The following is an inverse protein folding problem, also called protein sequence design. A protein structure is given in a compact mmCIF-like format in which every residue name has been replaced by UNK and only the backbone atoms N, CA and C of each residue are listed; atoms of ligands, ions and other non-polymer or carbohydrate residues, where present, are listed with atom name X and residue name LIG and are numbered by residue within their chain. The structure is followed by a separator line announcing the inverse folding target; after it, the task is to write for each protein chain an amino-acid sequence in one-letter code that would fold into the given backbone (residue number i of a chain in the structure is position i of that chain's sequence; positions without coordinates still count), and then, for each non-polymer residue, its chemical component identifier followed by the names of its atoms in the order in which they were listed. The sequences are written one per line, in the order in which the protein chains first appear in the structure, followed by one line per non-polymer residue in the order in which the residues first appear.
data_IF_197072606845
#
_entry.id   IF_197072606845
#
_cell.length_a   1.000
_cell.length_b   1.000
_cell.length_c   1.000
_cell.angle_alpha   90.00
_cell.angle_beta   90.00
_cell.angle_gamma   90.00
#
_symmetry.space_group_name_H-M   'P 1'
#
loop_
_entity.id
_entity.type
_entity.pdbx_description
1 polymer ?
#
# COMPACT_ATOMS: atom_id res chain seq x y z
N UNK A 1 0.25 -22.10 -15.37
CA UNK A 1 0.10 -20.91 -14.65
C UNK A 1 0.46 -21.08 -13.41
N UNK A 2 2.07 -21.75 -13.40
CA UNK A 2 2.76 -21.83 -12.13
C UNK A 2 3.90 -20.76 -11.60
N UNK A 3 3.74 -19.41 -11.98
CA UNK A 3 4.19 -18.65 -11.48
C UNK A 3 3.51 -17.89 -10.18
N UNK A 4 2.31 -17.92 -10.27
CA UNK A 4 1.20 -16.99 -9.31
C UNK A 4 1.75 -17.37 -7.75
N UNK A 5 1.96 -18.64 -7.64
CA UNK A 5 2.51 -19.10 -6.02
C UNK A 5 4.19 -17.95 -5.19
N UNK A 6 4.83 -17.49 -6.48
CA UNK A 6 5.78 -16.98 -6.49
C UNK A 6 5.64 -14.88 -6.33
N UNK A 7 4.24 -14.88 -6.42
CA UNK A 7 3.85 -13.55 -6.22
C UNK A 7 4.18 -13.11 -4.70
N UNK A 8 4.81 -12.12 -4.54
CA UNK A 8 5.56 -11.66 -3.22
C UNK A 8 5.40 -10.03 -3.28
N UNK A 9 4.80 -9.53 -2.19
CA UNK A 9 5.19 -7.91 -2.03
C UNK A 9 6.85 -7.80 -1.59
N UNK A 10 7.43 -7.03 -2.02
CA UNK A 10 8.69 -6.65 -1.27
C UNK A 10 8.84 -5.42 -1.34
N UNK A 11 10.39 -4.96 -0.84
CA UNK A 11 10.57 -3.61 -1.10
C UNK A 11 10.80 -2.77 -2.13
N UNK A 12 10.58 -3.49 -3.18
CA UNK A 12 10.56 -2.92 -4.81
C UNK A 12 8.86 -2.41 -5.27
N UNK A 13 7.64 -3.33 -4.52
CA UNK A 13 6.52 -3.20 -4.90
C UNK A 13 6.29 -1.48 -4.39
N UNK A 14 5.83 -0.66 -5.72
CA UNK A 14 5.04 0.53 -5.60
C UNK A 14 3.40 0.45 -5.31
N UNK A 15 2.64 -0.05 -5.80
CA UNK A 15 1.31 0.03 -5.84
C UNK A 15 1.11 -1.61 -6.22
N UNK A 16 -0.60 -1.67 -5.37
CA UNK A 16 -1.32 -2.43 -5.64
C UNK A 16 -2.91 -1.99 -6.52
N UNK A 17 -3.03 -2.10 -7.46
CA UNK A 17 -3.91 -1.63 -8.54
C UNK A 17 -5.05 -3.13 -8.79
N UNK A 18 -6.79 -2.79 -8.11
CA UNK A 18 -7.50 -3.76 -8.89
C UNK A 18 -7.56 -3.84 -10.16
N UNK A 19 -7.70 -4.77 -10.84
CA UNK A 19 -7.79 -5.11 -12.47
C UNK A 19 -9.11 -5.65 -12.56
N UNK A 20 -9.58 -5.43 -13.93
CA UNK A 20 -10.93 -5.97 -14.39
C UNK A 20 -10.68 -6.87 -15.37
N UNK A 21 -9.94 -8.02 -14.57
CA UNK A 21 -10.03 -9.00 -16.00
C UNK A 21 -10.75 -10.34 -15.59
N UNK A 22 -10.99 -11.34 -16.84
CA UNK A 22 -11.73 -12.21 -16.22
C UNK A 22 -10.45 -13.72 -14.73
N UNK A 23 -9.56 -13.54 -15.01
CA UNK A 23 -8.69 -14.22 -13.77
C UNK A 23 -8.07 -13.53 -12.54
N UNK A 24 -7.71 -12.54 -13.63
CA UNK A 24 -6.55 -11.57 -12.61
C UNK A 24 -7.55 -10.51 -11.82
N UNK A 25 -7.29 -10.29 -10.88
CA UNK A 25 -7.68 -9.54 -9.98
C UNK A 25 -6.96 -8.30 -9.38
N UNK A 26 -5.40 -8.50 -9.46
CA UNK A 26 -4.32 -7.10 -9.06
C UNK A 26 -3.04 -7.38 -9.72
N UNK A 27 -3.33 -5.80 -10.32
CA UNK A 27 -2.11 -5.72 -11.13
C UNK A 27 -0.72 -4.78 -10.25
N UNK A 28 0.50 -5.84 -9.48
CA UNK A 28 1.17 -5.05 -9.38
C UNK A 28 2.34 -4.16 -9.75
N UNK A 29 2.48 -3.25 -9.49
CA UNK A 29 3.51 -2.44 -9.87
C UNK A 29 4.87 -2.33 -9.27
N UNK A 30 6.11 -2.58 -9.59
CA UNK A 30 7.19 -2.47 -8.75
C UNK A 30 8.25 -1.43 -9.68
N UNK A 31 9.11 -1.23 -8.56
CA UNK A 31 9.77 0.22 -9.09
C UNK A 31 11.33 -0.38 -10.37
N UNK A 32 11.01 -1.61 -10.36
CA UNK A 32 11.78 -2.54 -11.91
C UNK A 32 11.26 -1.57 -13.42
N UNK A 33 10.37 -1.17 -13.14
CA UNK A 33 8.93 -0.75 -14.50
C UNK A 33 8.51 -1.95 -15.08
N UNK A 34 8.82 -3.27 -14.29
CA UNK A 34 7.83 -4.55 -14.39
C UNK A 34 6.12 -4.25 -14.25
N UNK A 35 5.59 -5.16 -14.54
CA UNK A 35 4.22 -5.21 -14.16
C UNK A 35 4.03 -6.88 -13.96
N UNK A 36 3.45 -7.21 -13.06
CA UNK A 36 3.13 -8.27 -12.51
C UNK A 36 1.32 -8.48 -12.46
N UNK A 37 0.64 -9.59 -12.30
CA UNK A 37 -0.86 -9.60 -12.86
C UNK A 37 -0.69 -10.88 -11.97
N UNK A 38 -1.97 -10.34 -10.91
CA UNK A 38 -2.12 -11.51 -9.59
C UNK A 38 -4.13 -12.59 -9.54
N UNK A 39 -4.19 -13.14 -9.57
CA UNK A 39 -5.63 -13.95 -9.71
C UNK A 39 -5.95 -13.30 -8.10
N UNK A 40 -4.85 -13.24 -7.15
CA UNK A 40 -5.46 -12.75 -5.51
C UNK A 40 -5.75 -11.44 -5.52
N UNK A 41 -6.52 -10.89 -4.95
CA UNK A 41 -6.50 -9.71 -4.44
C UNK A 41 -6.06 -8.92 -3.64
N UNK A 42 -5.74 -7.48 -3.68
CA UNK A 42 -4.34 -6.68 -3.22
C UNK A 42 -4.65 -7.03 -1.65
N UNK A 43 -5.74 -6.90 -1.18
CA UNK A 43 -5.82 -7.56 0.28
C UNK A 43 -5.84 -8.90 0.80
N UNK A 44 -5.92 -10.22 -0.10
CA UNK A 44 -5.14 -10.86 -0.18
C UNK A 44 -3.25 -11.24 -0.27
N UNK A 45 -2.71 -10.49 -1.01
CA UNK A 45 -1.44 -10.42 -0.82
C UNK A 45 -1.06 -9.88 0.25
N UNK A 46 -1.42 -8.52 0.10
CA UNK A 46 -0.69 -8.32 1.70
C UNK A 46 -1.88 -9.21 3.16
N UNK A 47 -2.26 -9.94 3.21
CA UNK A 47 -2.52 -10.70 4.19
C UNK A 47 -1.50 -12.01 3.94
N UNK A 48 -0.89 -12.40 2.81
CA UNK A 48 0.36 -13.29 2.18
C UNK A 48 1.18 -12.73 2.76
N UNK A 49 0.95 -11.47 2.65
CA UNK A 49 2.63 -10.98 2.78
C UNK A 49 2.89 -10.72 4.50
N UNK A 50 1.91 -10.11 5.44
CA UNK A 50 2.22 -9.92 6.66
C UNK A 50 2.60 -11.40 7.18
N UNK A 51 1.79 -12.70 7.02
CA UNK A 51 1.81 -13.99 7.27
C UNK A 51 3.79 -14.67 7.00
N UNK A 52 4.13 -13.96 5.56
CA UNK A 52 5.62 -14.63 5.03
C UNK A 52 6.78 -13.57 5.80
N UNK A 53 6.13 -12.44 5.43
CA UNK A 53 7.39 -11.47 5.86
C UNK A 53 7.92 -11.10 7.26
N UNK A 54 7.26 -11.65 8.66
CA UNK A 54 7.55 -11.12 9.43
C UNK A 54 5.99 -12.11 10.79
N UNK A 55 5.70 -12.89 9.99
CA UNK A 55 5.30 -13.83 10.87
C UNK A 55 3.22 -13.54 11.60
N UNK A 56 3.05 -12.52 10.88
CA UNK A 56 2.16 -11.95 11.76
C UNK A 56 0.35 -12.01 10.79
N UNK A 57 -0.44 -11.65 11.39
CA UNK A 57 -1.78 -11.56 10.95
C UNK A 57 -1.70 -9.95 9.94
N UNK A 58 -2.17 -9.56 8.97
CA UNK A 58 -3.41 -8.23 8.79
C UNK A 58 -3.82 -7.77 9.51
N UNK A 59 -4.87 -8.25 10.40
CA UNK A 59 -5.94 -8.37 11.34
C UNK A 59 -5.12 -7.81 12.36
N UNK A 60 -4.24 -8.73 13.17
CA UNK A 60 -3.25 -8.23 14.11
C UNK A 60 -2.37 -6.91 14.00
N UNK A 61 -1.98 -6.65 12.98
CA UNK A 61 -1.00 -4.94 12.61
C UNK A 61 -2.14 -4.29 12.60
N UNK A 62 -3.36 -4.60 11.52
CA UNK A 62 -4.16 -3.35 11.72
C UNK A 62 -4.74 -3.08 12.91
N UNK A 63 -5.18 -3.64 13.64
CA UNK A 63 -5.55 -4.03 15.16
C UNK A 63 -4.46 -2.75 15.93
N UNK A 64 -3.46 -3.65 15.73
CA UNK A 64 -2.27 -3.00 16.65
C UNK A 64 -2.26 -1.02 16.36
N UNK A 65 -2.30 -0.63 14.82
CA UNK A 65 -1.76 0.54 14.26
C UNK A 65 -3.30 1.53 15.02
N UNK A 66 -4.49 0.40 14.41
CA UNK A 66 -5.75 1.02 14.77
C UNK A 66 -5.85 1.58 16.37
N UNK A 67 -5.34 0.91 17.42
CA UNK A 67 -5.57 1.30 18.63
C UNK A 67 -4.47 2.06 19.42
N UNK A 68 -3.02 2.11 18.35
CA UNK A 68 -1.69 2.55 19.06
C UNK A 68 -2.38 4.16 18.43
N UNK A 69 -2.58 4.02 17.20
CA UNK A 69 -2.15 5.57 16.41
C UNK A 69 -3.71 6.27 16.40
N UNK A 70 -5.26 5.65 17.03
CA UNK A 70 -6.24 6.21 17.33
C UNK A 70 -6.96 6.47 15.88
N UNK A 71 -6.76 5.87 14.96
CA UNK A 71 -6.89 5.45 13.59
C UNK A 71 -8.21 4.95 13.56
N UNK A 72 -9.49 5.63 13.23
CA UNK A 72 -10.96 4.85 12.64
C UNK A 72 -10.94 3.79 11.68
N UNK A 73 -10.16 4.25 10.47
CA UNK A 73 -10.61 3.57 9.06
C UNK A 73 -9.71 4.05 8.26
N UNK A 74 -9.46 2.75 6.95
CA UNK A 74 -8.53 3.18 6.48
C UNK A 74 -6.83 3.00 6.70
N UNK A 75 -6.50 2.28 7.54
CA UNK A 75 -5.15 2.08 8.87
C UNK A 75 -4.35 1.64 7.38
N UNK A 76 -3.06 2.31 7.47
CA UNK A 76 -1.66 1.69 6.56
C UNK A 76 -1.65 0.49 7.63
N UNK A 77 -1.01 -0.26 7.21
CA UNK A 77 -0.67 -1.55 7.19
C UNK A 77 1.35 -1.77 6.99
N UNK A 78 2.02 -1.35 8.10
CA UNK A 78 3.32 -1.70 8.22
C UNK A 78 3.49 -3.11 8.07
N UNK A 79 4.05 -3.73 7.06
CA UNK A 79 4.11 -5.47 7.11
C UNK A 79 5.13 -5.54 7.10
N UNK A 80 6.52 -4.92 7.30
CA UNK A 80 7.68 -4.77 7.71
C UNK A 80 8.39 -3.15 7.77
N UNK A 81 8.12 -2.27 8.45
CA UNK A 81 8.69 -1.03 9.24
C UNK A 81 10.39 -1.05 8.71
N UNK A 82 11.59 -2.41 9.33
CA UNK A 82 12.47 -1.82 8.81
C UNK A 82 13.14 -1.55 7.89
N UNK A 83 12.10 -2.27 6.61
CA UNK A 83 12.59 -2.39 5.53
C UNK A 83 11.85 -1.47 4.58
N UNK A 84 10.66 -0.86 5.54
CA UNK A 84 10.50 0.54 4.83
C UNK A 84 8.83 0.08 4.13
N UNK A 85 8.33 -1.15 4.41
CA UNK A 85 7.60 -1.59 3.77
C UNK A 85 5.95 -1.70 4.07
N UNK A 86 5.61 -0.47 3.99
CA UNK A 86 3.96 0.17 4.66
C UNK A 86 3.09 0.32 3.57
N UNK A 87 2.17 -0.54 3.39
CA UNK A 87 1.08 -0.24 2.71
C UNK A 87 0.09 0.55 2.83
N UNK A 88 -0.62 1.47 2.40
CA UNK A 88 -1.92 1.73 2.69
C UNK A 88 -3.51 2.11 1.80
N UNK A 89 -4.65 1.94 2.27
CA UNK A 89 -5.21 1.57 1.21
C UNK A 89 -5.70 3.47 0.77
N UNK A 90 -6.32 3.28 -0.61
CA UNK A 90 -6.60 4.59 -0.74
C UNK A 90 -8.46 4.90 -0.55
N UNK A 91 -9.05 3.85 -0.26
CA UNK A 91 -10.32 3.64 0.43
C UNK A 91 -10.44 2.06 1.49
N UNK A 92 -11.79 1.58 1.58
CA UNK A 92 -12.20 0.78 2.48
C UNK A 92 -11.26 -0.24 1.52
N UNK A 93 -10.42 -1.14 2.57
CA UNK A 93 -9.92 -2.48 1.97
C UNK A 93 -10.54 -3.54 0.85
N UNK A 94 -12.36 -3.14 1.59
CA UNK A 94 -13.02 -4.43 1.10
C UNK A 94 -13.94 -3.36 -0.05
N UNK A 95 -13.60 -2.02 -0.34
CA UNK A 95 -13.77 -2.12 -1.99
C UNK A 95 -13.05 -2.45 -3.31
N UNK A 96 -13.88 -2.81 -4.40
CA UNK A 96 -13.47 -3.26 -5.25
C UNK A 96 -12.37 -2.33 -6.40
N UNK A 97 -12.68 -0.99 -6.03
CA UNK A 97 -11.61 -0.18 -6.10
C UNK A 97 -10.68 0.25 -5.27
N UNK A 98 -10.81 -0.69 -4.01
CA UNK A 98 -8.95 0.05 -3.43
C UNK A 98 -7.51 -0.58 -4.09
N UNK A 99 -7.31 0.66 -4.07
CA UNK A 99 -5.35 0.66 -4.79
C UNK A 99 -4.79 0.48 -3.16
N UNK A 100 -4.10 0.09 -3.41
CA UNK A 100 -2.85 0.19 -2.06
C UNK A 100 -1.08 1.04 -3.16
N UNK A 101 -0.85 1.80 -1.85
CA UNK A 101 0.35 2.51 -2.34
C UNK A 101 1.19 2.24 -1.12
N UNK A 102 2.63 2.15 -1.62
CA UNK A 102 3.91 1.87 -0.70
C UNK A 102 4.72 3.29 -0.59
N UNK A 103 4.03 3.31 0.84
CA UNK A 103 4.99 4.86 0.92
C UNK A 103 5.94 4.93 0.57
N UNK A 104 7.30 4.15 1.02
CA UNK A 104 8.43 4.28 0.78
C UNK A 104 8.77 4.69 -0.89
N UNK A 105 8.10 4.95 -1.70
CA UNK A 105 8.24 5.20 -3.47
C UNK A 105 6.89 5.75 -3.47
N UNK A 106 6.23 7.24 -2.46
CA UNK A 106 5.99 8.09 -3.04
C UNK A 106 6.79 9.27 -3.22
N UNK A 107 6.73 9.85 -4.35
CA UNK A 107 7.98 10.98 -4.21
C UNK A 107 7.41 12.22 -4.14
N UNK A 108 6.12 12.76 -4.93
CA UNK A 108 5.58 13.51 -4.76
C UNK A 108 3.99 13.29 -4.91
N UNK A 109 2.80 14.02 -5.38
CA UNK A 109 1.47 14.06 -5.56
C UNK A 109 1.37 15.88 -6.01
N UNK A 110 0.62 15.23 -6.95
CA UNK A 110 0.12 16.78 -8.05
C UNK A 110 -1.61 16.03 -7.63
N UNK A 111 -1.96 17.34 -7.46
CA UNK A 111 -3.46 17.06 -7.08
C UNK A 111 -4.31 18.50 -8.15
N UNK A 112 -5.27 17.28 -8.86
CA UNK A 112 -5.87 18.37 -9.79
C UNK A 112 -7.75 18.70 -8.98
N UNK A 113 -7.82 19.69 -8.71
CA UNK A 113 -8.91 19.70 -7.51
C UNK A 113 -10.44 19.38 -7.91
N UNK A 114 -10.19 20.01 -9.51
CA UNK A 114 -11.68 20.33 -10.25
C UNK A 114 -12.04 18.96 -10.89
N UNK A 115 -10.95 17.59 -10.84
CA UNK A 115 -11.39 16.59 -11.12
C UNK A 115 -11.64 15.27 -10.21
N UNK A 116 -11.17 15.53 -9.13
CA UNK A 116 -11.08 14.67 -8.01
C UNK A 116 -9.94 13.73 -8.50
N UNK A 117 -9.28 13.75 -9.02
CA UNK A 117 -8.00 13.51 -9.26
C UNK A 117 -6.53 13.89 -8.55
N UNK A 118 -5.76 12.74 -8.63
CA UNK A 118 -4.19 12.89 -7.92
C UNK A 118 -3.50 12.13 -8.90
N UNK A 119 -2.08 12.50 -9.56
CA UNK A 119 -1.15 12.18 -9.95
C UNK A 119 0.18 11.23 -9.13
N UNK A 120 0.17 10.63 -8.99
CA UNK A 120 1.80 10.65 -7.97
C UNK A 120 2.65 10.10 -8.84
N UNK A 121 4.10 10.82 -8.22
CA UNK A 121 5.37 10.81 -8.72
C UNK A 121 5.88 10.07 -7.78
N UNK A 122 6.24 8.11 -8.74
CA UNK A 122 7.07 7.63 -7.57
C UNK A 122 8.55 7.91 -8.06
N UNK A 123 9.39 7.75 -6.87
CA UNK A 123 11.18 7.73 -6.77
C UNK A 123 11.62 7.26 -7.95
N UNK A 124 11.13 6.03 -8.45
CA UNK A 124 11.61 5.75 -9.60
C UNK A 124 11.49 6.70 -11.25
N UNK A 125 11.04 8.03 -10.97
CA UNK A 125 10.30 9.04 -11.99
C UNK A 125 9.23 8.06 -12.82
N UNK A 126 8.40 7.07 -12.76
CA UNK A 126 7.17 6.83 -12.93
C UNK A 126 5.74 7.79 -12.52
N UNK A 127 5.04 7.40 -12.94
CA UNK A 127 3.52 8.50 -12.55
C UNK A 127 2.33 7.16 -13.13
N UNK A 128 1.59 7.79 -11.72
CA UNK A 128 0.13 7.24 -12.21
C UNK A 128 -0.76 8.30 -11.67
N UNK A 129 -2.04 8.56 -12.08
CA UNK A 129 -3.03 8.95 -12.27
C UNK A 129 -3.99 8.14 -11.46
N UNK A 130 -4.88 8.68 -10.35
CA UNK A 130 -5.99 7.74 -9.67
C UNK A 130 -6.93 9.05 -9.36
N UNK A 131 -8.14 7.87 -9.04
CA UNK A 131 -9.37 9.03 -9.10
C UNK A 131 -9.48 8.88 -7.08
N UNK A 132 -9.23 10.28 -6.58
CA UNK A 132 -9.37 10.54 -5.64
C UNK A 132 -9.31 11.69 -4.81
N UNK A 133 -10.15 12.28 -4.14
CA UNK A 133 -9.52 13.93 -3.27
C UNK A 133 -8.59 13.87 -3.04
N UNK A 134 -7.92 15.15 -2.68
CA UNK A 134 -6.80 15.80 -2.54
C UNK A 134 -6.62 14.94 -0.90
N UNK A 135 -7.92 15.39 0.16
CA UNK A 135 -8.17 15.44 1.11
C UNK A 135 -7.71 14.01 1.70
N UNK A 136 -8.51 13.45 0.96
CA UNK A 136 -8.37 11.66 1.52
C UNK A 136 -7.18 11.08 1.00
N UNK A 137 -6.31 11.10 -0.15
CA UNK A 137 -4.90 10.89 -0.55
C UNK A 137 -3.87 11.67 0.62
N UNK A 138 -3.91 12.68 0.60
CA UNK A 138 -3.13 13.53 1.75
C UNK A 138 -3.10 12.95 3.49
N UNK A 139 -4.38 12.56 3.89
CA UNK A 139 -4.68 12.03 4.96
C UNK A 139 -3.97 10.54 5.32
N UNK A 140 -4.13 9.34 4.42
CA UNK A 140 -3.83 8.45 4.10
C UNK A 140 -2.51 8.16 4.20
N UNK A 141 -2.00 9.06 3.34
CA UNK A 141 -0.25 9.58 3.34
C UNK A 141 0.58 9.72 4.25
N UNK A 142 0.06 11.09 4.91
CA UNK A 142 0.35 11.23 6.68
C UNK A 142 -0.21 10.38 7.46
N UNK A 143 -1.07 9.34 7.51
CA UNK A 143 -1.08 8.60 8.22
C UNK A 143 0.22 7.54 7.59
N UNK A 144 0.41 6.98 7.01
CA UNK A 144 1.12 5.74 7.17
C UNK A 144 2.97 6.36 7.08
N UNK A 145 3.13 7.92 6.90
CA UNK A 145 4.13 8.46 7.06
C UNK A 145 4.21 8.40 8.76
N UNK A 146 3.27 9.00 9.32
CA UNK A 146 3.66 9.14 10.97
C UNK A 146 3.56 7.53 11.29
N UNK A 147 3.00 6.67 10.76
CA UNK A 147 3.15 5.31 11.68
C UNK A 147 5.08 4.81 11.25
N UNK A 148 5.13 4.82 10.08
CA UNK A 148 6.04 4.27 9.94
C UNK A 148 7.72 5.09 10.71
N UNK A 149 7.57 6.46 10.76
CA UNK A 149 8.17 7.29 11.89
C UNK A 149 8.16 6.74 13.40
N UNK A 150 7.23 6.91 13.55
CA UNK A 150 7.01 6.69 15.28
C UNK A 150 7.78 4.84 15.56
N UNK A 151 7.00 4.10 14.47
CA UNK A 151 7.88 2.56 14.71
C UNK A 151 9.33 2.36 14.40
N UNK A 152 9.80 3.41 13.63
CA UNK A 152 11.70 3.25 13.52
C UNK A 152 12.13 3.71 14.06
N UNK A 153 11.63 5.36 15.04
CA UNK A 153 12.04 6.13 15.97
C UNK A 153 12.11 5.30 17.57
N UNK A 154 11.43 3.92 17.41
CA UNK A 154 11.36 3.47 18.91
C UNK A 154 12.06 1.75 18.36
N UNK A 155 12.39 1.62 17.20
CA UNK A 155 13.39 0.36 17.20
C UNK A 155 14.81 1.46 17.63
N UNK A 156 15.01 2.69 17.50
CA UNK A 156 16.38 2.94 17.01
C UNK A 156 16.53 3.67 18.32
N UNK A 157 15.33 3.71 19.49
CA UNK A 157 15.75 3.95 20.96
C UNK A 157 16.30 2.98 21.57
N UNK A 158 17.54 3.03 22.26
CA UNK A 158 18.48 2.05 23.30
C UNK A 158 17.96 1.01 23.75
#
# INVERSE_FOLDING_TARGET
MDNENNIFISSSTMMLEPCKHPYYRTKIIDSSGNHLYSCQTALQLIQKSCLTNIHSTYQGRRNAVKTKFKFKQNVPIPINHREYICAFPTESPASPNCIWLFFKHVHTIEFFKKAKQAKIHFSNGATVTIQISSHKLSQQLWKAGYVLSQMNMQDSSP
#
